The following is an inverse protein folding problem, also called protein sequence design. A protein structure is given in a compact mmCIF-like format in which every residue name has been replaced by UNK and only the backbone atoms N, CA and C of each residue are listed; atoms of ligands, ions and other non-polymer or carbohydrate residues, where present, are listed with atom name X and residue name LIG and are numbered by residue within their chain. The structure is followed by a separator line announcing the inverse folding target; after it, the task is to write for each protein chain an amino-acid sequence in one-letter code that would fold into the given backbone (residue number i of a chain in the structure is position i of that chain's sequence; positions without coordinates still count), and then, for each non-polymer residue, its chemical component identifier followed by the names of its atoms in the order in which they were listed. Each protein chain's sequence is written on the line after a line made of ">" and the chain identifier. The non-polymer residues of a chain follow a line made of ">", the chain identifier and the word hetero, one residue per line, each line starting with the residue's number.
data_IF_452263365454
#
_entry.id   IF_452263365454
#
_cell.length_a   1.000
_cell.length_b   1.000
_cell.length_c   1.000
_cell.angle_alpha   90.00
_cell.angle_beta   90.00
_cell.angle_gamma   90.00
#
_symmetry.space_group_name_H-M   'P 1'
#
loop_
_entity.id
_entity.type
_entity.pdbx_description
1 polymer ?
#
# COMPACT_ATOMS: atom_id res chain seq x y z
N UNK A 1 9.59 5.42 7.21
CA UNK A 1 10.40 4.08 6.97
C UNK A 1 10.77 3.88 6.11
N UNK A 2 12.12 4.04 6.22
CA UNK A 2 12.85 3.69 4.68
C UNK A 2 12.85 2.27 4.29
N UNK A 3 13.13 1.34 5.19
CA UNK A 3 12.93 -0.32 4.99
C UNK A 3 11.45 -0.48 3.81
N UNK A 4 10.19 -0.17 4.60
CA UNK A 4 8.82 -0.50 3.86
C UNK A 4 8.79 -0.03 2.47
N UNK A 5 9.59 1.63 2.06
CA UNK A 5 9.55 2.40 0.97
C UNK A 5 10.10 1.60 0.15
N UNK A 6 11.68 1.03 0.70
CA UNK A 6 12.54 -0.21 -0.20
C UNK A 6 11.52 -1.33 -0.61
N UNK A 7 10.96 -1.73 0.10
CA UNK A 7 10.26 -3.24 -0.54
C UNK A 7 9.12 -2.95 -1.01
N UNK A 8 8.54 -2.21 -0.70
CA UNK A 8 7.42 -1.72 -1.65
C UNK A 8 7.46 -1.42 -3.08
N UNK A 9 8.35 -0.36 -2.83
CA UNK A 9 8.81 -0.23 -4.78
C UNK A 9 9.59 -0.77 -4.78
N UNK A 10 10.68 -2.07 -5.05
CA UNK A 10 10.50 -3.23 -5.27
C UNK A 10 9.68 -4.33 -5.82
N UNK A 11 9.00 -3.92 -4.72
CA UNK A 11 7.59 -5.05 -5.05
C UNK A 11 6.81 -4.38 -6.22
N UNK A 12 6.55 -3.00 -6.37
CA UNK A 12 5.72 -1.76 -7.29
C UNK A 12 6.79 -2.42 -8.76
N UNK A 13 7.98 -2.33 -8.43
CA UNK A 13 8.60 -2.55 -9.57
C UNK A 13 8.87 -4.05 -10.72
N UNK A 14 8.45 -4.90 -9.85
CA UNK A 14 8.09 -5.92 -10.17
C UNK A 14 6.82 -6.24 -10.54
N UNK A 15 5.92 -5.91 -9.70
CA UNK A 15 4.29 -5.71 -10.14
C UNK A 15 4.18 -5.13 -11.77
N UNK A 16 4.17 -3.84 -11.57
CA UNK A 16 4.04 -3.55 -13.10
C UNK A 16 4.79 -4.12 -14.14
N UNK A 17 5.87 -5.19 -13.76
CA UNK A 17 6.98 -5.51 -15.28
C UNK A 17 5.90 -6.52 -15.64
N UNK A 18 4.89 -7.41 -14.89
CA UNK A 18 4.48 -8.28 -15.37
C UNK A 18 3.07 -8.42 -15.35
N UNK A 19 2.23 -7.74 -15.07
CA UNK A 19 0.82 -7.00 -15.34
C UNK A 19 0.32 -5.58 -15.83
N UNK A 20 -0.94 -5.90 -16.47
CA UNK A 20 -1.50 -4.71 -16.59
C UNK A 20 -1.80 -3.92 -15.66
N UNK A 21 -1.40 -2.54 -16.27
CA UNK A 21 -1.34 -1.05 -15.25
C UNK A 21 -2.75 -0.82 -14.26
N UNK A 22 -3.63 -1.36 -14.21
CA UNK A 22 -5.12 -1.10 -13.56
C UNK A 22 -4.98 -2.97 -12.68
N UNK A 23 -4.74 -3.81 -13.07
CA UNK A 23 -4.10 -4.92 -12.13
C UNK A 23 -3.16 -5.21 -11.07
N UNK A 24 -2.04 -4.41 -12.14
CA UNK A 24 -1.00 -4.04 -10.84
C UNK A 24 -1.28 -2.95 -9.34
N UNK A 25 -2.36 -2.25 -10.07
CA UNK A 25 -2.78 -0.82 -9.01
C UNK A 25 -3.65 -1.21 -7.99
N UNK A 26 -4.40 -2.47 -8.57
CA UNK A 26 -5.56 -3.09 -7.29
C UNK A 26 -3.78 -4.00 -6.36
N UNK A 27 -3.32 -4.52 -6.76
CA UNK A 27 -2.30 -5.33 -6.16
C UNK A 27 -1.81 -5.12 -5.55
N UNK A 28 -0.84 -3.41 -6.10
CA UNK A 28 0.00 -2.78 -4.96
C UNK A 28 -0.67 -2.25 -4.06
N UNK A 29 -1.91 -1.55 -4.50
CA UNK A 29 -2.89 -1.14 -3.17
C UNK A 29 -3.25 -2.06 -1.92
N UNK A 30 -3.28 -3.48 -2.08
CA UNK A 30 -3.60 -4.29 -1.07
C UNK A 30 -2.17 -4.80 -0.94
N UNK A 31 -1.27 -5.20 -1.38
CA UNK A 31 0.01 -5.90 -0.91
C UNK A 31 0.61 -4.90 -0.32
N UNK A 32 0.54 -3.55 -0.70
CA UNK A 32 1.23 -2.59 -0.01
C UNK A 32 0.84 -1.86 1.14
N UNK A 33 -0.40 -2.02 1.26
CA UNK A 33 -1.46 -1.87 2.76
C UNK A 33 -0.95 -2.59 3.65
N UNK A 34 -0.98 -4.10 3.19
CA UNK A 34 -0.71 -5.53 3.97
C UNK A 34 0.62 -4.87 4.42
N UNK A 35 1.92 -5.02 4.06
CA UNK A 35 2.94 -4.59 4.00
C UNK A 35 3.50 -3.45 5.22
N UNK A 36 3.10 -2.36 4.60
CA UNK A 36 3.21 -1.18 5.13
C UNK A 36 2.42 -1.38 6.39
N UNK A 37 1.25 -1.86 6.77
CA UNK A 37 0.72 -2.62 8.10
C UNK A 37 1.24 -3.26 9.32
N UNK A 38 1.51 -4.11 8.45
CA UNK A 38 2.38 -4.99 8.95
C UNK A 38 4.18 -4.82 9.76
N UNK A 39 4.58 -4.02 8.88
CA UNK A 39 5.59 -2.92 9.63
C UNK A 39 5.40 -1.84 10.68
N UNK A 40 4.10 -1.32 10.17
CA UNK A 40 4.08 -0.60 11.66
C UNK A 40 3.44 -1.05 12.81
N UNK A 41 2.82 -2.24 12.94
CA UNK A 41 2.26 -2.87 13.91
C UNK A 41 3.96 -3.39 14.53
N UNK A 42 4.82 -4.01 13.49
CA UNK A 42 5.99 -4.47 14.53
C UNK A 42 6.66 -3.34 15.13
N UNK A 43 6.77 -2.08 14.10
CA UNK A 43 7.57 -1.15 14.73
C UNK A 43 7.04 -0.46 15.73
N UNK A 44 5.48 -0.16 16.06
CA UNK A 44 5.39 -0.08 16.90
C UNK A 44 5.28 -1.25 18.44
N UNK A 45 5.25 -2.27 18.41
CA UNK A 45 5.82 -3.19 19.16
C UNK A 45 7.24 -3.05 19.60
N UNK A 46 7.95 -3.16 18.79
CA UNK A 46 9.47 -2.62 19.33
C UNK A 46 9.89 -1.73 19.43
N UNK A 47 9.32 -0.50 19.52
CA UNK A 47 9.74 0.81 19.98
C UNK A 47 8.76 1.22 21.19
N UNK A 48 7.90 0.88 21.17
CA UNK A 48 6.33 1.53 22.40
C UNK A 48 6.82 0.03 23.40
N UNK A 49 7.32 -1.15 22.86
CA UNK A 49 7.44 -2.24 23.76
C UNK A 49 5.94 -2.84 24.28
N UNK A 50 4.90 -2.58 24.02
CA UNK A 50 3.26 -2.93 24.02
C UNK A 50 2.51 -2.04 23.28
N UNK A 51 1.46 -2.88 22.96
CA UNK A 51 0.47 -2.74 21.52
C UNK A 51 -1.15 -2.38 22.79
N UNK A 52 -1.77 -1.61 22.19
CA UNK A 52 -3.08 -1.15 23.23
C UNK A 52 -3.95 -2.95 23.23
N UNK A 53 -3.69 -3.38 21.75
CA UNK A 53 -4.48 -4.86 21.57
C UNK A 53 -3.06 -5.96 21.04
N UNK A 54 -4.01 -7.08 21.31
CA UNK A 54 -2.77 -8.05 19.84
C UNK A 54 -2.52 -7.78 18.55
N UNK A 55 -0.73 -7.61 18.27
CA UNK A 55 -0.78 -7.80 16.93
C UNK A 55 -2.08 -8.18 16.02
N UNK A 56 -2.21 -9.71 15.99
CA UNK A 56 -3.41 -10.11 15.22
C UNK A 56 -5.02 -9.64 14.90
N UNK A 57 -4.94 -9.28 16.62
CA UNK A 57 -6.44 -8.07 16.21
C UNK A 57 -6.34 -6.95 15.73
N UNK A 58 -5.30 -5.91 15.92
CA UNK A 58 -4.95 -4.77 15.11
C UNK A 58 -4.59 -5.37 13.62
N UNK A 59 -3.87 -6.05 13.36
CA UNK A 59 -3.97 -6.59 11.66
C UNK A 59 -5.17 -6.87 11.06
N UNK A 60 -6.32 -7.64 11.73
CA UNK A 60 -7.33 -7.96 11.61
C UNK A 60 -8.33 -6.83 10.94
N UNK A 61 -8.66 -6.07 12.31
CA UNK A 61 -9.30 -5.36 12.26
C UNK A 61 -9.37 -3.56 11.71
N UNK A 62 -7.90 -3.42 11.52
CA UNK A 62 -7.72 -2.05 10.84
C UNK A 62 -6.94 -2.42 9.48
N UNK A 63 -5.75 -3.40 9.07
CA UNK A 63 -4.86 -3.08 8.70
C UNK A 63 -5.53 -4.35 7.14
N UNK A 64 -6.18 -5.38 7.25
CA UNK A 64 -7.16 -6.38 6.66
C UNK A 64 -8.51 -5.15 5.99
N UNK A 65 -9.11 -4.58 6.73
CA UNK A 65 -10.39 -4.10 6.31
C UNK A 65 -9.82 -2.96 5.50
N UNK A 66 -8.86 -2.23 5.39
CA UNK A 66 -8.16 -0.84 4.48
C UNK A 66 -7.29 -1.22 3.15
N UNK A 67 -6.42 -2.48 3.42
CA UNK A 67 -6.27 -3.43 2.50
C UNK A 67 -7.35 -3.47 1.71
N UNK A 68 -8.40 -4.23 1.83
CA UNK A 68 -9.47 -4.52 0.83
C UNK A 68 -9.76 -2.89 0.29
N UNK A 69 -10.36 -2.34 1.22
CA UNK A 69 -10.71 -0.70 0.58
C UNK A 69 -10.03 0.01 -0.18
N UNK A 70 -8.75 -0.33 -0.18
CA UNK A 70 -7.48 0.18 -1.04
C UNK A 70 -7.44 -0.25 -2.36
N UNK A 71 -8.01 -1.81 -2.65
CA UNK A 71 -8.30 -2.71 -3.93
C UNK A 71 -8.79 -1.28 -4.89
N UNK A 72 -10.34 -1.17 -3.97
CA UNK A 72 -11.14 0.32 -4.72
C UNK A 72 -10.52 1.78 -4.80
N UNK A 73 -9.85 1.99 -4.02
CA UNK A 73 -9.49 3.54 -3.82
C UNK A 73 -8.29 3.63 -4.36
N UNK A 74 -7.26 3.08 -4.60
CA UNK A 74 -6.06 2.89 -5.23
C UNK A 74 -5.97 3.26 -7.00
N UNK A 75 -7.07 2.11 -7.68
CA UNK A 75 -7.01 2.13 -9.05
C UNK A 75 -7.87 3.41 -9.33
N UNK A 76 -8.94 3.80 -8.50
CA UNK A 76 -9.44 5.32 -8.42
C UNK A 76 -8.58 6.60 -8.86
N UNK A 77 -7.86 6.44 -7.98
CA UNK A 77 -6.62 7.28 -7.70
C UNK A 77 -5.66 7.20 -8.92
N UNK A 78 -5.72 5.96 -9.42
CA UNK A 78 -4.45 5.87 -10.57
C UNK A 78 -4.98 6.63 -11.77
N UNK A 79 -6.32 6.43 -11.98
CA UNK A 79 -7.31 7.04 -12.76
C UNK A 79 -7.49 8.36 -12.94
N UNK A 80 -7.90 9.34 -12.08
CA UNK A 80 -7.27 10.19 -11.68
C UNK A 80 -6.11 11.29 -11.82
N UNK A 81 -5.05 10.59 -11.18
CA UNK A 81 -3.96 10.93 -11.61
C UNK A 81 -3.36 11.08 -12.59
N UNK A 82 -3.47 9.85 -13.60
CA UNK A 82 -3.79 9.97 -15.33
C UNK A 82 -4.33 11.16 -16.01
N UNK A 83 -5.49 11.37 -15.67
CA UNK A 83 -6.42 11.96 -16.04
C UNK A 83 -5.74 13.45 -15.79
N UNK A 84 -5.52 13.78 -14.60
CA UNK A 84 -5.16 15.25 -14.11
C UNK A 84 -3.12 15.40 -15.21
N UNK A 85 -2.68 14.17 -14.79
CA UNK A 85 -1.43 14.14 -15.79
C UNK A 85 -1.58 14.56 -17.51
N UNK A 86 -2.94 14.25 -17.67
CA UNK A 86 -3.04 14.26 -19.50
C UNK A 86 -3.43 15.88 -19.83
N UNK A 87 -3.78 16.31 -18.64
CA UNK A 87 -4.67 18.10 -18.68
C UNK A 87 -3.78 19.13 -18.59
N UNK A 88 -2.81 18.42 -17.50
CA UNK A 88 -1.74 19.74 -16.64
C UNK A 88 -0.10 19.73 -17.91
N UNK A 89 -0.36 18.62 -19.32
CA UNK A 89 0.62 18.65 -19.74
C UNK A 89 2.21 18.50 -19.38
N UNK A 90 2.22 17.93 -18.35
CA UNK A 90 3.54 18.16 -17.06
C UNK A 90 3.90 16.31 -17.24
N UNK A 91 4.69 16.10 -18.34
CA UNK A 91 5.23 14.76 -18.17
C UNK A 91 6.44 14.39 -16.93
N UNK A 92 6.38 14.11 -15.89
CA UNK A 92 7.32 13.41 -14.79
C UNK A 92 7.64 12.07 -15.40
#
# INVERSE_FOLDING_TARGET
>A
KMITGIAVYFLIKLLTKFLNRQVSTVIVGFIGTLLSGTVFLASALIILGRLPAPFTFLFLTVALPTAVANCIITPLLYNIVTASKKITGFEF
#
